data_IF_582522556112
#
_entry.id   IF_582522556112
#
_cell.length_a   1.000
_cell.length_b   1.000
_cell.length_c   1.000
_cell.angle_alpha   90.00
_cell.angle_beta   90.00
_cell.angle_gamma   90.00
#
_symmetry.space_group_name_H-M   'P 1'
#
loop_
_entity.id
_entity.type
_entity.pdbx_description
1 polymer ?
#
# COMPACT_ATOMS: atom_id res chain seq x y z
N UNK A 1 6.82 55.81 15.39
CA UNK A 1 6.23 55.23 15.40
C UNK A 1 7.75 53.80 15.39
N UNK A 2 7.70 52.57 16.08
CA UNK A 2 8.53 51.92 15.61
C UNK A 2 8.93 51.27 14.58
N UNK A 3 10.02 50.77 14.40
CA UNK A 3 10.23 50.22 12.73
C UNK A 3 10.13 48.80 13.05
N UNK A 4 10.11 48.11 11.75
CA UNK A 4 9.99 46.48 12.00
C UNK A 4 11.62 46.31 12.72
N UNK A 5 12.35 46.94 12.89
CA UNK A 5 13.72 46.08 13.54
C UNK A 5 13.92 46.15 15.06
N UNK A 6 13.15 47.54 15.16
CA UNK A 6 12.88 47.88 16.82
C UNK A 6 11.73 46.87 17.38
N UNK A 7 11.06 46.39 16.47
CA UNK A 7 9.50 45.58 16.81
C UNK A 7 10.20 44.09 17.34
N UNK A 8 11.31 44.15 16.27
CA UNK A 8 11.71 42.43 16.15
C UNK A 8 12.55 42.53 17.42
N UNK A 9 13.87 43.36 17.48
CA UNK A 9 14.34 43.52 18.86
C UNK A 9 13.57 42.98 20.26
N UNK A 10 12.54 43.90 20.44
CA UNK A 10 11.39 43.94 21.48
C UNK A 10 10.83 42.68 21.71
N UNK A 11 10.43 42.06 20.62
CA UNK A 11 9.93 40.87 20.51
C UNK A 11 10.91 39.61 21.36
N UNK A 12 12.42 40.00 20.65
CA UNK A 12 13.35 38.83 20.78
C UNK A 12 13.63 39.10 22.47
N UNK A 13 13.67 40.14 22.80
CA UNK A 13 14.05 40.74 24.70
C UNK A 13 13.03 39.87 25.77
N UNK A 14 11.71 39.57 24.79
CA UNK A 14 10.56 39.25 26.01
C UNK A 14 10.69 37.77 25.86
N UNK A 15 11.25 37.32 24.65
CA UNK A 15 11.18 35.43 24.98
C UNK A 15 12.44 35.10 25.11
N UNK A 16 12.68 33.47 25.19
CA UNK A 16 13.85 32.85 25.23
C UNK A 16 14.30 32.21 24.25
N UNK A 17 15.29 32.64 23.27
CA UNK A 17 16.18 32.32 22.39
C UNK A 17 17.25 31.01 22.82
N UNK A 18 17.03 30.01 21.78
CA UNK A 18 17.94 28.79 21.57
C UNK A 18 18.39 28.35 20.92
N UNK A 19 19.96 28.12 20.61
CA UNK A 19 20.68 27.50 19.77
C UNK A 19 20.09 26.62 18.79
N UNK A 20 21.02 25.85 17.73
CA UNK A 20 20.31 24.71 16.42
C UNK A 20 20.55 23.68 17.68
N UNK A 21 22.15 23.89 18.51
CA UNK A 21 22.37 22.55 19.45
C UNK A 21 21.46 22.00 20.35
N UNK A 22 21.01 23.37 21.28
CA UNK A 22 19.89 23.20 22.26
C UNK A 22 18.60 23.01 22.10
N UNK A 23 17.89 23.58 20.55
CA UNK A 23 16.97 22.57 20.30
C UNK A 23 17.60 21.39 19.69
N UNK A 24 17.70 21.13 19.37
CA UNK A 24 17.96 19.38 19.09
C UNK A 24 18.30 18.52 20.51
N UNK A 25 19.19 18.98 21.28
CA UNK A 25 19.32 18.39 22.58
C UNK A 25 17.82 18.51 23.62
N UNK A 26 17.04 19.46 23.34
CA UNK A 26 15.61 19.71 23.71
C UNK A 26 14.57 18.76 23.49
N UNK A 27 14.50 18.70 21.88
CA UNK A 27 13.47 17.68 21.19
C UNK A 27 14.37 16.12 21.42
N UNK A 28 16.00 15.81 21.57
CA UNK A 28 15.74 14.42 22.02
C UNK A 28 15.66 14.34 23.47
N UNK A 29 15.13 14.88 24.19
CA UNK A 29 14.07 15.30 25.61
C UNK A 29 13.02 14.89 25.30
N UNK A 30 12.35 15.18 24.25
CA UNK A 30 10.57 15.28 23.64
C UNK A 30 9.90 16.34 23.85
N UNK A 31 11.20 17.54 23.39
CA UNK A 31 10.52 18.90 23.54
C UNK A 31 9.48 18.95 21.91
N UNK A 32 8.60 19.56 21.61
CA UNK A 32 8.05 18.75 20.14
C UNK A 32 8.47 20.55 20.08
N UNK A 33 9.06 19.80 18.73
CA UNK A 33 9.32 21.10 17.18
C UNK A 33 7.81 21.69 16.59
N UNK A 34 8.07 22.74 16.74
CA UNK A 34 7.00 23.53 15.65
C UNK A 34 7.55 24.42 14.45
N UNK A 35 7.32 23.85 12.94
CA UNK A 35 7.68 24.30 11.80
C UNK A 35 6.70 25.43 11.87
N UNK A 36 7.19 27.03 11.47
CA UNK A 36 5.88 28.16 11.18
C UNK A 36 6.28 28.62 9.92
N UNK A 37 6.88 27.72 9.13
CA UNK A 37 7.55 28.38 7.55
C UNK A 37 6.30 28.09 6.80
N UNK A 38 6.13 28.54 5.47
CA UNK A 38 5.20 28.72 4.66
C UNK A 38 5.44 27.21 4.08
N UNK A 39 4.13 27.01 3.34
CA UNK A 39 4.28 25.84 2.93
C UNK A 39 4.97 25.01 1.42
N UNK A 40 6.28 26.15 0.88
CA UNK A 40 6.73 25.30 -0.01
C UNK A 40 7.90 25.55 0.50
N UNK A 41 8.51 26.27 1.80
CA UNK A 41 9.39 25.89 2.40
C UNK A 41 9.46 24.38 3.16
N UNK A 42 8.06 24.37 3.60
CA UNK A 42 8.05 23.25 4.41
C UNK A 42 8.73 21.73 3.48
N UNK A 43 7.85 21.89 2.35
CA UNK A 43 7.98 20.79 1.33
C UNK A 43 9.16 20.36 0.65
N UNK A 44 10.10 21.68 0.63
CA UNK A 44 11.21 21.44 0.29
C UNK A 44 12.12 20.92 1.21
N UNK A 45 11.78 20.21 2.35
CA UNK A 45 12.58 19.57 3.45
C UNK A 45 12.65 20.70 5.14
N UNK A 46 12.19 20.05 5.93
CA UNK A 46 12.06 20.14 7.58
C UNK A 46 12.80 19.43 8.55
N UNK A 47 13.01 19.41 9.96
CA UNK A 47 13.05 18.96 10.89
C UNK A 47 12.42 17.80 11.71
N UNK A 48 13.06 16.32 11.44
CA UNK A 48 12.46 15.08 11.69
C UNK A 48 11.65 15.19 12.98
N UNK A 49 10.39 14.93 12.86
CA UNK A 49 9.20 15.11 13.85
C UNK A 49 8.66 16.40 13.87
N UNK A 50 9.39 17.79 13.33
CA UNK A 50 8.43 18.71 13.79
C UNK A 50 6.93 18.60 13.40
N UNK A 51 6.18 19.10 14.15
CA UNK A 51 4.94 19.85 14.10
C UNK A 51 4.77 20.71 13.18
N UNK A 52 3.88 20.68 11.95
CA UNK A 52 4.06 21.72 10.69
C UNK A 52 2.59 22.74 11.10
N UNK A 53 2.61 23.72 11.24
CA UNK A 53 1.97 25.35 11.16
C UNK A 53 1.99 26.37 11.00
N UNK A 54 2.17 26.85 9.80
CA UNK A 54 2.15 27.99 9.48
C UNK A 54 1.60 29.20 9.67
N UNK A 55 2.91 30.11 10.45
CA UNK A 55 2.58 31.24 10.88
C UNK A 55 1.04 32.07 11.26
N UNK A 56 0.76 32.14 9.90
CA UNK A 56 -0.75 32.62 10.11
C UNK A 56 -1.62 31.89 10.40
N UNK A 57 -1.38 30.79 11.06
CA UNK A 57 -2.10 29.58 11.44
C UNK A 57 -1.65 29.14 13.14
N UNK A 58 -1.11 29.64 13.59
CA UNK A 58 -0.75 29.16 14.63
C UNK A 58 -1.33 29.07 15.77
N UNK A 59 -1.80 30.05 15.92
CA UNK A 59 -2.66 30.35 17.00
C UNK A 59 -3.93 29.48 16.92
N UNK A 60 -4.15 29.63 16.13
CA UNK A 60 -5.72 28.75 15.59
C UNK A 60 -5.51 27.15 15.77
N UNK A 61 -4.35 26.38 15.97
CA UNK A 61 -4.34 25.27 15.55
C UNK A 61 -3.22 24.47 16.35
N UNK A 62 -2.55 25.44 17.43
CA UNK A 62 -1.56 25.21 18.08
C UNK A 62 -2.03 24.07 19.33
N UNK A 63 -3.24 24.74 19.81
CA UNK A 63 -3.81 23.37 21.10
C UNK A 63 -4.45 22.17 20.62
N UNK A 64 -5.07 21.72 18.87
CA UNK A 64 -5.34 20.72 18.33
C UNK A 64 -3.83 19.68 18.32
N UNK A 65 -2.87 20.10 18.41
CA UNK A 65 -1.81 19.53 17.68
C UNK A 65 -1.05 18.97 19.18
N UNK A 66 -0.74 20.18 19.90
CA UNK A 66 0.13 20.16 21.16
C UNK A 66 -1.42 20.85 22.47
N UNK A 67 -1.91 19.93 22.63
CA UNK A 67 -3.00 20.44 24.00
C UNK A 67 -2.54 20.91 25.18
N UNK A 68 -1.50 19.83 25.37
CA UNK A 68 -1.11 19.80 27.18
C UNK A 68 0.10 21.07 27.18
N UNK A 69 -0.33 22.05 27.40
CA UNK A 69 0.24 23.80 27.78
C UNK A 69 1.84 23.51 28.46
N UNK A 70 2.04 22.50 29.09
CA UNK A 70 3.14 21.95 30.21
C UNK A 70 3.75 22.00 29.28
N UNK A 71 4.23 20.99 27.91
CA UNK A 71 5.13 20.52 27.38
C UNK A 71 6.07 21.89 26.45
N UNK A 72 7.53 21.18 26.23
CA UNK A 72 8.17 22.13 25.91
C UNK A 72 8.13 22.52 24.67
N UNK A 73 8.12 23.63 24.22
CA UNK A 73 8.03 23.84 22.67
C UNK A 73 9.34 24.73 22.00
N UNK A 74 9.75 24.18 21.50
CA UNK A 74 10.80 24.82 19.97
C UNK A 74 10.11 25.13 18.92
N UNK A 75 9.76 26.37 18.79
CA UNK A 75 9.49 26.84 17.46
C UNK A 75 10.47 27.45 16.58
N UNK A 76 10.67 27.22 15.22
CA UNK A 76 11.37 27.32 14.09
C UNK A 76 11.14 27.96 13.03
N UNK A 77 11.49 28.89 12.32
CA UNK A 77 11.27 29.09 10.76
C UNK A 77 12.32 29.18 10.10
N UNK A 78 12.48 30.36 9.00
CA UNK A 78 13.44 29.79 7.87
C UNK A 78 14.89 30.17 9.35
N UNK A 79 14.95 31.51 9.58
CA UNK A 79 15.86 32.37 9.89
C UNK A 79 15.82 33.38 11.84
N UNK A 80 14.59 32.68 12.33
CA UNK A 80 14.34 32.88 13.57
C UNK A 80 13.42 34.21 13.87
N UNK A 81 12.85 35.20 12.51
CA UNK A 81 12.27 36.05 13.31
C UNK A 81 10.97 35.41 13.64
N UNK A 82 10.28 35.12 12.17
CA UNK A 82 8.83 34.21 12.48
C UNK A 82 8.68 33.65 13.55
N UNK A 83 9.32 32.89 13.87
CA UNK A 83 9.60 32.17 15.06
C UNK A 83 9.73 33.05 16.27
N UNK A 84 10.29 33.64 16.41
CA UNK A 84 10.37 35.15 17.65
C UNK A 84 8.44 35.13 18.29
N UNK A 85 8.05 35.50 16.96
CA UNK A 85 6.98 36.19 17.13
C UNK A 85 5.99 35.14 17.36
N UNK A 86 5.80 33.80 16.40
CA UNK A 86 5.29 32.50 17.19
C UNK A 86 5.57 32.15 18.90
N UNK A 87 6.73 32.29 19.19
CA UNK A 87 7.01 31.85 20.56
C UNK A 87 6.30 32.90 21.72
N UNK A 88 6.34 34.67 21.21
CA UNK A 88 5.43 34.91 21.74
C UNK A 88 3.87 34.71 22.00
N UNK A 89 3.56 34.42 20.77
CA UNK A 89 1.96 34.67 21.00
C UNK A 89 1.59 33.17 21.23
N UNK A 90 2.48 32.20 20.91
CA UNK A 90 2.36 31.15 22.25
C UNK A 90 2.32 30.99 23.51
N UNK A 91 2.97 32.11 24.31
CA UNK A 91 3.04 32.71 25.68
C UNK A 91 2.35 33.46 26.44
N UNK A 92 1.38 33.62 25.15
CA UNK A 92 0.53 34.96 25.51
C UNK A 92 -0.81 34.10 25.71
N UNK A 93 -0.86 32.78 24.61
CA UNK A 93 -1.88 31.48 24.70
C UNK A 93 -1.64 30.43 25.71
N UNK A 94 -0.76 31.03 27.07
CA UNK A 94 -0.40 30.16 28.33
C UNK A 94 0.48 29.17 28.33
N UNK A 95 1.40 28.81 27.18
CA UNK A 95 2.14 28.08 26.84
C UNK A 95 3.09 28.19 27.64
N UNK A 96 3.58 27.78 28.61
CA UNK A 96 4.93 27.68 29.57
C UNK A 96 6.56 27.90 29.56
N UNK A 97 6.71 27.03 28.75
CA UNK A 97 7.83 26.34 28.15
C UNK A 97 8.24 26.05 26.37
N UNK A 98 8.22 28.12 26.06
CA UNK A 98 8.08 27.91 24.77
C UNK A 98 9.96 28.97 24.45
N UNK A 99 10.47 28.43 23.59
CA UNK A 99 11.58 28.55 23.04
C UNK A 99 11.48 28.76 21.29
N UNK A 100 12.28 29.93 20.97
CA UNK A 100 12.71 30.24 19.45
C UNK A 100 13.85 29.95 19.22
N UNK A 101 14.00 28.99 18.31
CA UNK A 101 15.75 28.45 17.80
C UNK A 101 16.14 29.72 16.62
N UNK A 102 17.54 30.08 16.83
CA UNK A 102 18.05 31.30 16.30
C UNK A 102 18.80 30.82 14.99
N UNK A 103 18.36 31.50 13.88
CA UNK A 103 19.38 30.67 12.67
C UNK A 103 18.10 30.48 12.10
N UNK A 104 16.95 29.30 12.57
CA UNK A 104 15.83 28.64 12.19
C UNK A 104 16.31 27.50 11.42
N UNK A 105 15.89 26.62 10.65
CA UNK A 105 15.68 25.55 9.49
C UNK A 105 17.56 25.99 8.58
N UNK A 106 17.34 27.12 8.10
CA UNK A 106 18.53 27.50 7.47
C UNK A 106 19.98 26.89 8.00
N UNK A 107 20.27 27.38 9.81
CA UNK A 107 20.97 27.69 10.58
C UNK A 107 20.84 26.08 10.64
N UNK A 108 20.06 25.12 10.81
CA UNK A 108 20.21 23.23 11.35
C UNK A 108 20.48 22.65 9.88
N UNK A 109 20.10 23.09 8.73
CA UNK A 109 20.97 22.63 7.39
C UNK A 109 22.13 22.76 7.56
N UNK A 110 22.90 24.13 8.06
CA UNK A 110 23.95 24.59 7.16
C UNK A 110 25.04 23.74 9.06
N UNK A 111 24.42 23.10 9.59
CA UNK A 111 25.13 22.16 10.58
C UNK A 111 24.77 20.90 10.58
N UNK A 112 24.84 20.01 9.11
CA UNK A 112 24.45 19.04 9.01
C UNK A 112 23.65 18.07 9.21
N UNK A 113 22.61 18.94 9.98
CA UNK A 113 21.35 17.48 11.12
C UNK A 113 20.84 17.35 10.14
N UNK A 114 20.32 16.09 10.48
CA UNK A 114 19.13 15.48 9.96
C UNK A 114 17.78 16.33 9.14
N UNK A 115 17.61 16.30 8.04
CA UNK A 115 16.30 16.77 7.57
C UNK A 115 15.32 15.72 6.96
N UNK A 116 14.41 16.43 7.00
CA UNK A 116 13.37 15.26 6.35
C UNK A 116 12.81 15.97 5.23
N UNK A 117 12.63 15.42 3.90
CA UNK A 117 11.96 16.02 2.48
C UNK A 117 11.01 15.24 2.15
N UNK A 118 9.92 15.67 2.37
CA UNK A 118 8.42 15.29 1.83
C UNK A 118 8.38 14.69 0.54
N UNK A 119 8.11 13.61 0.56
CA UNK A 119 7.91 13.23 -1.33
C UNK A 119 7.19 13.88 -1.95
N UNK A 120 7.45 14.09 -2.75
CA UNK A 120 6.37 15.27 -3.65
C UNK A 120 6.89 14.36 -5.18
N UNK A 121 5.31 14.12 -5.57
CA UNK A 121 5.15 13.97 -7.08
C UNK A 121 6.25 15.03 -8.00
N UNK A 122 7.32 13.71 -9.26
CA UNK A 122 7.83 15.26 -10.06
C UNK A 122 6.45 15.51 -11.29
N UNK A 123 6.71 16.16 -11.79
CA UNK A 123 6.40 17.01 -12.71
C UNK A 123 5.27 16.12 -14.10
N UNK A 124 6.57 15.07 -14.61
CA UNK A 124 6.18 13.58 -15.26
C UNK A 124 5.20 12.77 -14.40
N UNK A 125 5.47 12.79 -13.01
CA UNK A 125 4.39 12.21 -12.56
C UNK A 125 2.84 12.79 -12.40
N UNK A 126 3.47 14.01 -12.29
CA UNK A 126 1.87 14.82 -11.90
C UNK A 126 1.00 15.01 -13.37
N UNK A 127 1.31 14.95 -14.32
CA UNK A 127 1.08 14.46 -15.78
C UNK A 127 0.53 13.68 -15.91
N UNK A 128 1.58 12.18 -15.87
CA UNK A 128 1.07 10.49 -16.23
C UNK A 128 0.04 10.31 -14.78
N UNK A 129 -0.49 10.74 -13.98
CA UNK A 129 -1.71 10.76 -12.49
C UNK A 129 -2.13 11.54 -12.30
N UNK A 130 -2.33 12.58 -13.43
CA UNK A 130 -3.63 13.46 -13.72
C UNK A 130 -4.95 13.38 -13.09
N UNK A 131 -5.29 12.14 -13.97
CA UNK A 131 -6.45 11.89 -13.72
C UNK A 131 -6.67 11.22 -12.69
N UNK A 132 -5.92 10.46 -11.50
CA UNK A 132 -5.88 10.29 -10.33
C UNK A 132 -5.92 11.09 -8.90
N UNK A 133 -5.11 12.29 -9.79
CA UNK A 133 -5.01 13.47 -8.62
C UNK A 133 -6.06 14.48 -8.39
N UNK A 134 -7.16 14.27 -9.70
CA UNK A 134 -8.86 14.80 -9.50
C UNK A 134 -8.98 14.07 -8.32
N UNK A 135 -9.46 12.62 -8.88
CA UNK A 135 -10.18 11.90 -7.57
C UNK A 135 -9.98 12.42 -5.63
N UNK A 136 -11.11 12.77 -5.10
CA UNK A 136 -10.98 13.10 -3.90
C UNK A 136 -10.30 11.67 -3.25
N UNK A 137 -11.04 10.26 -3.07
CA UNK A 137 -10.02 9.28 -2.30
C UNK A 137 -8.49 9.12 -2.78
N UNK A 138 -7.96 10.24 -3.77
CA UNK A 138 -6.75 9.75 -4.09
C UNK A 138 -5.72 10.79 -4.28
N UNK A 139 -6.12 11.96 -4.98
CA UNK A 139 -5.42 12.99 -4.40
C UNK A 139 -3.82 12.85 -4.91
N UNK A 140 -2.95 13.92 -4.57
CA UNK A 140 -1.51 13.69 -4.62
C UNK A 140 -0.94 12.82 -3.10
N UNK A 141 -1.57 12.74 -1.89
CA UNK A 141 -1.03 11.80 -0.90
C UNK A 141 -1.75 10.54 -1.67
N UNK A 142 -2.78 10.20 -1.80
CA UNK A 142 -2.98 8.36 -2.02
C UNK A 142 -2.15 8.59 -3.48
N UNK A 143 -1.46 9.15 -4.51
CA UNK A 143 -0.88 8.82 -5.50
C UNK A 143 1.00 8.09 -5.01
N UNK A 144 1.17 9.50 -3.83
CA UNK A 144 2.40 8.93 -3.29
C UNK A 144 2.69 7.65 -2.37
N UNK A 145 1.51 7.63 -1.62
CA UNK A 145 0.82 6.02 -1.10
C UNK A 145 1.42 5.01 -1.96
N UNK A 146 0.26 5.11 -3.28
CA UNK A 146 0.62 3.94 -4.28
C UNK A 146 2.19 4.02 -4.54
N UNK A 147 2.99 5.10 -5.09
CA UNK A 147 4.11 4.81 -5.40
C UNK A 147 5.10 4.36 -4.71
N UNK A 148 4.77 4.34 -3.32
CA UNK A 148 5.56 3.80 -2.28
C UNK A 148 4.75 2.37 -1.75
N UNK A 149 3.64 1.92 -2.53
CA UNK A 149 3.64 0.57 -2.26
C UNK A 149 3.94 -0.60 -2.62
N UNK A 150 3.80 -1.64 -2.41
CA UNK A 150 4.26 -3.22 -2.69
C UNK A 150 3.11 -3.92 -3.18
N UNK A 151 2.73 -4.39 -4.11
CA UNK A 151 2.11 -5.84 -4.25
C UNK A 151 2.58 -6.75 -4.84
N UNK A 152 2.54 -8.02 -4.38
CA UNK A 152 3.10 -9.32 -5.11
C UNK A 152 1.42 -10.13 -5.77
N UNK A 153 1.84 -10.75 -7.24
CA UNK A 153 0.66 -11.09 -7.94
C UNK A 153 1.19 -12.34 -8.01
N UNK A 154 0.68 -13.52 -7.63
CA UNK A 154 0.75 -14.68 -7.74
C UNK A 154 0.01 -15.30 -8.80
N UNK A 155 0.95 -15.45 -9.73
CA UNK A 155 0.88 -15.57 -11.39
C UNK A 155 0.47 -14.55 -12.06
N UNK A 156 1.14 -14.76 -13.48
CA UNK A 156 1.34 -13.58 -14.34
C UNK A 156 0.35 -14.22 -15.36
N UNK A 157 -0.95 -15.03 -14.93
CA UNK A 157 -1.38 -15.81 -15.99
C UNK A 157 -2.94 -14.76 -16.32
N UNK A 158 -3.80 -15.48 -16.38
CA UNK A 158 -4.97 -14.69 -16.70
C UNK A 158 -5.79 -13.70 -15.54
N UNK A 159 -5.54 -14.02 -14.42
CA UNK A 159 -5.82 -12.68 -13.26
C UNK A 159 -4.96 -12.09 -13.52
N UNK A 160 -3.79 -12.57 -12.91
CA UNK A 160 -2.47 -11.66 -12.92
C UNK A 160 -2.41 -10.41 -14.04
N UNK A 161 -2.80 -11.12 -14.90
CA UNK A 161 -2.37 -10.31 -16.35
C UNK A 161 -2.62 -8.64 -16.51
N UNK A 162 -4.29 -8.97 -16.36
CA UNK A 162 -4.92 -7.54 -16.17
C UNK A 162 -4.30 -6.31 -14.69
N UNK A 163 -4.81 -7.40 -13.61
CA UNK A 163 -4.09 -6.79 -12.26
C UNK A 163 -2.97 -6.14 -12.44
N UNK A 164 -1.80 -6.82 -12.75
CA UNK A 164 -0.66 -6.18 -12.79
C UNK A 164 -0.59 -4.87 -14.35
N UNK A 165 -1.28 -4.73 -15.05
CA UNK A 165 -1.27 -4.12 -15.89
C UNK A 165 -1.95 -2.62 -15.43
N UNK A 166 -3.30 -2.45 -15.03
CA UNK A 166 -3.42 -1.61 -14.18
C UNK A 166 -3.30 -0.95 -12.64
N UNK A 167 -2.56 -2.06 -11.93
CA UNK A 167 -2.12 -1.61 -11.18
C UNK A 167 -0.61 -0.70 -11.36
N UNK A 168 0.25 -1.39 -12.54
CA UNK A 168 1.52 -0.30 -12.80
C UNK A 168 1.08 0.63 -13.64
N UNK A 169 -0.12 0.97 -14.28
CA UNK A 169 -1.03 1.99 -15.10
C UNK A 169 -1.22 3.34 -13.73
N UNK A 170 -1.74 2.70 -12.51
CA UNK A 170 -1.97 3.48 -11.26
C UNK A 170 -0.98 3.94 -10.93
N UNK A 171 -0.01 3.40 -11.20
CA UNK A 171 1.29 3.62 -10.47
C UNK A 171 2.11 3.28 -9.16
N UNK A 172 1.53 1.56 -9.04
CA UNK A 172 2.34 1.06 -7.39
C UNK A 172 3.48 0.98 -7.34
N UNK A 173 4.57 1.17 -6.73
CA UNK A 173 5.95 1.62 -6.60
C UNK A 173 6.61 0.35 -7.27
N UNK A 174 6.20 -0.95 -6.27
CA UNK A 174 6.67 -2.13 -6.62
C UNK A 174 5.51 -3.06 -6.87
N UNK A 175 6.21 -3.98 -7.81
CA UNK A 175 5.03 -5.19 -8.18
C UNK A 175 6.11 -6.09 -8.29
N UNK A 176 5.75 -7.67 -7.42
CA UNK A 176 5.92 -8.86 -7.23
C UNK A 176 5.38 -9.52 -8.56
N UNK A 177 6.23 -10.51 -9.10
CA UNK A 177 5.77 -11.31 -9.56
C UNK A 177 6.09 -12.75 -9.31
N UNK A 178 5.12 -13.44 -8.94
CA UNK A 178 5.41 -15.07 -8.76
C UNK A 178 4.82 -15.99 -10.19
N UNK A 179 5.62 -16.68 -10.73
CA UNK A 179 5.14 -17.48 -12.21
C UNK A 179 6.50 -18.27 -11.84
N UNK A 180 6.32 -19.93 -12.54
CA UNK A 180 7.33 -20.73 -12.76
C UNK A 180 6.82 -21.15 -14.41
N UNK A 181 6.20 -20.59 -15.16
CA UNK A 181 5.87 -20.62 -16.56
C UNK A 181 6.74 -20.07 -17.76
N UNK A 182 6.70 -20.70 -18.58
CA UNK A 182 6.68 -20.11 -19.85
C UNK A 182 5.44 -19.90 -20.60
N UNK A 183 5.41 -18.30 -21.23
CA UNK A 183 4.49 -17.96 -22.26
C UNK A 183 4.60 -19.19 -23.36
N UNK A 184 2.97 -19.15 -23.26
CA UNK A 184 2.57 -20.58 -24.34
C UNK A 184 1.38 -19.98 -25.26
N UNK A 185 1.68 -20.32 -26.70
CA UNK A 185 0.57 -19.47 -27.38
C UNK A 185 -0.95 -19.85 -27.14
N UNK A 186 -1.43 -20.75 -26.46
CA UNK A 186 -2.60 -20.90 -25.86
C UNK A 186 -2.69 -19.94 -24.74
N UNK A 187 -1.63 -19.10 -23.76
CA UNK A 187 -2.16 -18.89 -23.20
C UNK A 187 -2.85 -16.97 -23.30
N UNK A 188 -2.15 -16.45 -25.04
CA UNK A 188 -2.08 -15.20 -25.50
C UNK A 188 -4.35 -15.28 -25.53
N UNK A 189 -4.99 -15.64 -25.53
CA UNK A 189 -6.65 -15.31 -25.80
C UNK A 189 -6.98 -14.59 -24.18
N UNK A 190 -6.00 -14.61 -22.97
CA UNK A 190 -6.87 -14.64 -22.01
C UNK A 190 -5.23 -14.15 -21.47
N UNK A 191 -4.12 -14.10 -21.08
CA UNK A 191 -3.22 -13.56 -20.67
C UNK A 191 -2.55 -12.28 -21.19
N UNK A 192 -2.86 -11.14 -20.96
CA UNK A 192 -2.84 -9.86 -22.32
C UNK A 192 -1.07 -8.84 -21.31
N UNK A 193 -0.68 -9.39 -20.23
CA UNK A 193 0.56 -9.30 -20.10
C UNK A 193 1.90 -9.35 -21.27
N UNK A 194 1.55 -10.64 -21.73
CA UNK A 194 2.12 -11.24 -22.91
C UNK A 194 1.74 -11.31 -24.20
N UNK A 195 2.90 -11.16 -25.46
CA UNK A 195 2.65 -11.18 -26.51
C UNK A 195 2.95 -12.62 -27.14
N UNK A 196 2.64 -12.24 -28.48
CA UNK A 196 3.14 -13.25 -29.26
C UNK A 196 5.16 -13.21 -29.73
N UNK A 197 5.67 -12.14 -29.82
CA UNK A 197 7.03 -12.27 -29.55
C UNK A 197 7.15 -12.46 -28.07
N UNK A 198 7.10 -13.28 -27.30
CA UNK A 198 7.21 -13.49 -25.66
C UNK A 198 7.05 -15.57 -25.61
N UNK A 199 6.69 -16.08 -26.72
CA UNK A 199 6.27 -17.34 -26.40
C UNK A 199 7.91 -17.74 -25.94
N UNK A 200 7.45 -18.51 -25.25
CA UNK A 200 8.79 -19.60 -24.75
C UNK A 200 9.54 -18.68 -23.74
N UNK A 201 9.38 -17.78 -23.33
CA UNK A 201 9.88 -16.80 -22.19
C UNK A 201 9.59 -16.92 -21.23
N UNK A 202 9.94 -16.76 -19.97
CA UNK A 202 9.79 -16.95 -18.63
C UNK A 202 8.09 -15.80 -18.53
N UNK A 203 6.99 -16.50 -17.90
CA UNK A 203 5.91 -15.23 -17.91
C UNK A 203 6.34 -14.22 -16.99
N UNK A 204 7.02 -14.52 -16.14
CA UNK A 204 7.77 -12.81 -15.52
C UNK A 204 8.56 -12.31 -15.94
N UNK A 205 9.32 -12.76 -16.88
CA UNK A 205 10.17 -11.56 -17.98
C UNK A 205 9.31 -10.95 -18.80
N UNK A 206 8.63 -11.77 -19.50
CA UNK A 206 7.49 -10.93 -20.74
C UNK A 206 6.32 -9.96 -19.72
N UNK A 207 6.43 -10.21 -18.54
CA UNK A 207 5.33 -9.47 -17.80
C UNK A 207 5.93 -7.97 -17.05
N UNK A 208 7.60 -8.23 -17.20
CA UNK A 208 8.52 -7.31 -16.29
C UNK A 208 8.68 -6.32 -17.50
N UNK A 209 8.83 -6.58 -18.69
CA UNK A 209 9.26 -6.13 -20.05
C UNK A 209 7.77 -5.26 -20.54
N UNK A 210 6.51 -5.70 -20.37
CA UNK A 210 5.33 -4.91 -20.41
C UNK A 210 5.42 -3.96 -19.23
N UNK A 211 5.03 -4.06 -18.15
CA UNK A 211 5.11 -3.23 -16.81
C UNK A 211 5.72 -2.30 -17.25
N UNK A 212 7.21 -2.25 -17.60
CA UNK A 212 8.61 -1.35 -17.84
C UNK A 212 7.71 -0.69 -18.74
N UNK A 213 7.34 -1.15 -19.84
CA UNK A 213 7.25 -0.71 -21.29
C UNK A 213 5.86 0.56 -21.21
N UNK A 214 4.91 0.18 -20.59
CA UNK A 214 3.33 1.07 -19.65
C UNK A 214 3.75 2.02 -18.62
N UNK A 215 4.98 2.01 -17.51
CA UNK A 215 5.15 2.77 -16.58
C UNK A 215 6.52 2.24 -16.00
N UNK A 216 7.51 3.21 -16.66
CA UNK A 216 8.90 2.86 -15.84
C UNK A 216 9.12 3.03 -14.84
N UNK A 217 8.22 3.88 -14.16
CA UNK A 217 8.62 4.35 -12.41
C UNK A 217 8.48 3.21 -11.67
N UNK A 218 7.46 2.38 -12.29
CA UNK A 218 7.16 0.58 -11.64
C UNK A 218 8.39 -0.02 -11.64
N UNK A 219 9.11 -0.36 -10.17
CA UNK A 219 10.04 -1.37 -9.57
C UNK A 219 9.00 -3.09 -9.96
N UNK A 220 9.63 -3.98 -11.16
CA UNK A 220 9.22 -5.19 -10.81
C UNK A 220 10.25 -6.07 -9.83
N UNK A 221 9.45 -6.73 -10.02
CA UNK A 221 10.61 -7.92 -8.57
C UNK A 221 9.96 -9.42 -9.25
N UNK A 222 10.52 -9.66 -9.92
CA UNK A 222 10.47 -11.65 -10.75
C UNK A 222 10.85 -12.61 -9.19
N UNK A 223 9.82 -13.34 -9.02
CA UNK A 223 9.85 -14.55 -8.55
C UNK A 223 9.99 -15.87 -9.46
N UNK A 224 11.22 -16.15 -10.05
CA UNK A 224 10.96 -17.28 -11.16
C UNK A 224 11.09 -18.40 -10.30
N UNK A 225 9.73 -18.74 -9.44
CA UNK A 225 9.70 -20.36 -8.67
C UNK A 225 8.43 -20.20 -8.39
N UNK A 226 8.21 -21.56 -8.21
CA UNK A 226 6.77 -22.38 -7.73
C UNK A 226 6.79 -21.86 -6.26
N UNK A 227 5.74 -21.28 -5.64
CA UNK A 227 5.78 -21.35 -4.38
C UNK A 227 4.77 -22.77 -3.30
N UNK A 228 5.88 -22.72 -2.78
CA UNK A 228 6.06 -23.93 -1.14
C UNK A 228 5.84 -23.54 -0.09
N UNK A 229 5.47 -24.38 0.77
CA UNK A 229 5.72 -24.15 2.26
C UNK A 229 7.09 -23.29 3.03
N UNK A 230 8.55 -23.84 2.31
CA UNK A 230 9.43 -23.27 2.42
C UNK A 230 9.84 -22.09 2.06
N UNK A 231 9.09 -21.36 0.93
CA UNK A 231 9.59 -20.34 0.72
C UNK A 231 8.54 -18.84 0.54
N UNK A 232 7.13 -19.41 0.63
CA UNK A 232 6.32 -18.52 0.90
C UNK A 232 6.31 -17.40 1.77
N UNK A 233 6.91 -17.78 2.71
CA UNK A 233 6.75 -16.35 3.97
C UNK A 233 7.81 -15.78 3.89
N UNK A 234 8.81 -15.89 3.35
CA UNK A 234 9.94 -15.13 2.30
C UNK A 234 9.27 -14.15 1.61
N UNK A 235 8.90 -14.81 0.37
CA UNK A 235 8.48 -14.18 -0.89
C UNK A 235 7.34 -12.94 -0.63
N UNK A 236 6.39 -13.49 0.47
CA UNK A 236 5.05 -12.44 1.10
C UNK A 236 6.12 -11.58 1.92
N UNK A 237 6.33 -11.48 2.85
CA UNK A 237 7.22 -10.34 3.68
C UNK A 237 7.26 -9.15 3.59
N UNK A 238 7.90 -8.99 2.34
CA UNK A 238 8.43 -7.76 1.71
C UNK A 238 7.05 -7.08 1.35
N UNK A 239 6.04 -7.53 1.05
CA UNK A 239 4.76 -6.72 0.49
C UNK A 239 3.73 -6.49 1.31
N UNK A 240 2.93 -5.58 0.86
CA UNK A 240 2.07 -4.89 1.72
C UNK A 240 0.26 -5.41 1.20
N UNK A 241 0.42 -5.94 0.46
CA UNK A 241 -0.96 -6.95 -0.50
C UNK A 241 -0.47 -7.90 -1.18
N UNK A 242 -0.99 -8.99 -0.90
CA UNK A 242 -0.93 -10.34 -1.78
C UNK A 242 -2.33 -10.46 -3.04
N UNK A 243 -2.15 -10.34 -4.27
CA UNK A 243 -3.48 -10.56 -5.07
C UNK A 243 -3.24 -12.31 -5.30
N UNK A 244 -4.33 -13.53 -5.14
CA UNK A 244 -4.56 -14.48 -5.73
C UNK A 244 -4.75 -14.31 -7.21
N UNK A 245 -3.86 -14.19 -8.21
CA UNK A 245 -3.96 -14.89 -9.17
C UNK A 245 -3.59 -16.61 -9.61
N UNK A 246 -3.43 -17.39 -8.78
CA UNK A 246 -3.76 -18.86 -8.84
C UNK A 246 -4.89 -19.74 -9.29
N UNK A 247 -4.54 -21.06 -10.11
CA UNK A 247 -5.96 -21.60 -10.20
C UNK A 247 -6.48 -23.01 -9.83
N UNK A 248 -4.89 -23.27 -9.17
CA UNK A 248 -5.01 -24.68 -8.36
C UNK A 248 -5.11 -24.37 -7.39
N UNK A 249 -6.08 -25.05 -6.52
CA UNK A 249 -6.40 -25.43 -4.54
C UNK A 249 -5.54 -25.28 -3.87
N UNK A 250 -4.32 -26.02 -4.21
CA UNK A 250 -3.29 -26.23 -3.19
C UNK A 250 -2.61 -24.87 -2.82
N UNK A 251 -2.49 -24.29 -4.11
CA UNK A 251 -1.66 -22.98 -3.84
C UNK A 251 -2.76 -21.75 -3.33
N UNK A 252 -3.82 -21.84 -3.49
CA UNK A 252 -4.76 -21.10 -2.57
C UNK A 252 -4.67 -21.28 -1.26
N UNK A 253 -4.76 -22.47 -0.98
CA UNK A 253 -4.48 -22.34 0.84
C UNK A 253 -3.24 -22.34 1.45
N UNK A 254 -2.07 -22.26 0.58
CA UNK A 254 -0.44 -22.20 0.84
C UNK A 254 -0.73 -20.14 0.84
N UNK A 255 -1.26 -19.54 -0.30
CA UNK A 255 -1.74 -18.01 -0.43
C UNK A 255 -2.36 -17.77 0.99
N UNK A 256 -3.38 -18.27 1.26
CA UNK A 256 -4.26 -18.06 3.02
C UNK A 256 -3.49 -17.98 4.03
N UNK A 257 -2.79 -19.22 4.06
CA UNK A 257 -2.20 -19.30 5.11
C UNK A 257 -1.03 -18.56 5.72
N UNK A 258 -0.02 -18.29 4.50
CA UNK A 258 0.89 -17.53 4.62
C UNK A 258 0.28 -16.06 5.09
N UNK A 259 -0.29 -15.88 3.83
CA UNK A 259 -0.88 -13.88 4.38
C UNK A 259 -1.75 -13.94 5.61
N UNK A 260 -2.35 -14.72 6.09
CA UNK A 260 -2.54 -15.02 7.63
C UNK A 260 -2.25 -14.69 8.54
N UNK A 261 -1.15 -16.02 8.59
CA UNK A 261 0.38 -15.72 9.43
C UNK A 261 0.82 -14.29 9.36
N UNK A 262 1.14 -13.94 8.53
CA UNK A 262 1.99 -12.65 8.09
C UNK A 262 1.67 -11.38 8.48
N UNK A 263 -0.23 -11.53 8.16
CA UNK A 263 -0.66 -10.23 8.45
C UNK A 263 -1.08 -9.45 7.33
N UNK A 264 -0.33 -9.97 6.27
CA UNK A 264 -0.56 -9.59 5.09
C UNK A 264 -2.57 -9.74 3.86
N UNK A 265 -2.87 -8.56 3.53
CA UNK A 265 -4.21 -8.28 2.70
C UNK A 265 -4.05 -9.62 1.69
N UNK A 266 -4.68 -10.47 1.36
CA UNK A 266 -4.79 -11.32 0.56
C UNK A 266 -6.36 -10.76 -0.60
N UNK A 267 -5.92 -10.64 -1.79
CA UNK A 267 -7.02 -10.32 -2.75
C UNK A 267 -7.20 -11.72 -3.45
N UNK A 268 -8.44 -12.58 -3.13
CA UNK A 268 -9.06 -13.60 -3.96
C UNK A 268 -9.56 -13.59 -5.27
N UNK A 269 -9.12 -14.24 -5.98
CA UNK A 269 -9.99 -14.07 -7.33
C UNK A 269 -10.24 -15.84 -7.91
N UNK A 270 -11.52 -15.97 -8.43
CA UNK A 270 -11.32 -17.29 -9.30
C UNK A 270 -12.42 -17.61 -10.24
N UNK A 271 -11.97 -18.23 -11.09
CA UNK A 271 -12.89 -18.09 -12.33
C UNK A 271 -12.67 -19.47 -12.72
N UNK A 272 -14.18 -19.95 -13.62
CA UNK A 272 -14.66 -20.78 -14.06
C UNK A 272 -15.85 -20.93 -14.64
N UNK A 273 -15.05 -21.16 -16.27
CA UNK A 273 -16.09 -21.01 -17.16
C UNK A 273 -16.34 -19.45 -17.45
N UNK A 274 -17.74 -19.23 -17.56
CA UNK A 274 -18.59 -17.76 -16.88
C UNK A 274 -18.67 -17.58 -15.60
N UNK A 275 -18.05 -17.94 -14.80
CA UNK A 275 -18.23 -17.87 -13.43
C UNK A 275 -16.85 -16.53 -12.92
N UNK A 276 -17.07 -15.82 -12.24
CA UNK A 276 -16.10 -15.39 -11.65
C UNK A 276 -16.58 -15.18 -9.76
N UNK A 277 -15.11 -15.17 -9.21
CA UNK A 277 -15.56 -15.15 -7.86
C UNK A 277 -14.35 -13.95 -7.30
N UNK A 278 -14.88 -13.13 -6.18
CA UNK A 278 -14.06 -12.46 -5.59
C UNK A 278 -14.00 -12.29 -4.22
N UNK A 279 -13.19 -11.89 -3.46
CA UNK A 279 -12.86 -11.71 -1.85
C UNK A 279 -12.15 -10.84 -1.48
N UNK A 280 -12.14 -9.91 -0.02
CA UNK A 280 -11.29 -9.23 0.46
C UNK A 280 -10.68 -10.13 1.47
N UNK A 281 -9.72 -10.92 1.95
CA UNK A 281 -9.23 -11.26 3.28
C UNK A 281 -8.16 -10.42 3.68
N UNK A 282 -8.86 -10.04 5.02
CA UNK A 282 -7.81 -9.12 6.11
C UNK A 282 -7.52 -9.64 7.24
N UNK A 283 -6.14 -10.09 7.67
CA UNK A 283 -6.45 -11.53 8.79
C UNK A 283 -6.73 -9.98 9.91
N UNK A 284 -7.01 -10.33 10.85
CA UNK A 284 -8.06 -10.39 12.14
C UNK A 284 -9.67 -9.12 11.61
N UNK A 285 -9.79 -8.94 11.02
CA UNK A 285 -10.64 -7.51 10.30
C UNK A 285 -11.83 -8.54 9.94
N UNK A 286 -11.77 -9.66 9.66
CA UNK A 286 -12.80 -10.74 8.49
C UNK A 286 -12.41 -12.12 8.49
N UNK A 287 -13.36 -13.02 7.77
CA UNK A 287 -12.86 -14.27 7.76
C UNK A 287 -11.76 -14.41 6.58
N UNK A 288 -11.51 -15.39 7.01
CA UNK A 288 -10.22 -16.17 5.85
C UNK A 288 -10.65 -17.13 4.69
N UNK A 289 -9.89 -17.42 4.30
CA UNK A 289 -10.22 -18.31 3.00
C UNK A 289 -10.91 -19.53 3.48
N UNK A 290 -10.10 -20.40 4.25
CA UNK A 290 -10.78 -21.83 5.26
C UNK A 290 -11.85 -21.13 5.99
N UNK A 291 -12.16 -20.40 6.20
CA UNK A 291 -13.75 -20.12 7.06
C UNK A 291 -14.95 -19.96 6.03
N UNK A 292 -14.18 -19.97 4.21
CA UNK A 292 -15.26 -20.17 3.65
C UNK A 292 -15.60 -21.28 2.96
N UNK A 293 -13.96 -21.50 2.91
CA UNK A 293 -13.90 -23.47 2.53
C UNK A 293 -12.70 -24.02 3.61
N UNK A 294 -13.25 -24.68 4.44
CA UNK A 294 -12.76 -25.24 5.13
C UNK A 294 -11.62 -26.52 5.04
N UNK A 295 -12.02 -26.87 3.74
CA UNK A 295 -11.18 -28.15 3.37
C UNK A 295 -11.39 -28.22 1.57
N UNK A 296 -10.09 -28.30 1.10
CA UNK A 296 -10.20 -28.44 -0.35
C UNK A 296 -11.22 -29.40 -0.65
N UNK A 297 -11.98 -29.05 -1.96
CA UNK A 297 -13.05 -30.29 -2.53
C UNK A 297 -12.23 -31.26 -3.04
N UNK A 298 -12.77 -32.76 -3.18
CA UNK A 298 -12.19 -33.95 -3.53
C UNK A 298 -12.06 -32.80 -5.04
N UNK A 299 -10.60 -33.84 -5.27
CA UNK A 299 -9.67 -33.56 -6.95
C UNK A 299 -11.17 -34.24 -8.08
N UNK A 300 -11.62 -34.91 -8.02
CA UNK A 300 -13.06 -35.08 -8.98
C UNK A 300 -13.76 -34.31 -9.07
N UNK A 301 -13.90 -33.06 -8.18
CA UNK A 301 -15.15 -32.10 -8.26
C UNK A 301 -14.70 -30.66 -8.86
N UNK A 302 -12.94 -30.69 -9.25
CA UNK A 302 -12.53 -29.52 -9.28
C UNK A 302 -11.46 -29.67 -10.28
N UNK A 303 -12.34 -30.01 -11.59
CA UNK A 303 -11.33 -29.65 -13.03
C UNK A 303 -10.36 -28.42 -13.19
N UNK A 304 -9.31 -28.54 -13.68
CA UNK A 304 -8.27 -27.12 -13.88
C UNK A 304 -9.30 -25.99 -15.15
N UNK A 305 -8.42 -24.86 -14.94
CA UNK A 305 -9.10 -24.45 -16.18
C UNK A 305 -9.19 -24.34 -17.57
N UNK A 306 -8.01 -25.21 -17.42
CA UNK A 306 -7.43 -26.10 -18.91
C UNK A 306 -8.46 -27.22 -19.34
N UNK A 307 -8.68 -27.73 -18.41
CA UNK A 307 -9.62 -29.03 -18.42
C UNK A 307 -11.26 -28.42 -18.98
N UNK A 308 -11.38 -27.11 -18.40
CA UNK A 308 -12.71 -27.06 -17.92
C UNK A 308 -13.18 -25.99 -19.38
N UNK A 309 -12.14 -25.10 -19.63
CA UNK A 309 -12.06 -24.23 -20.62
C UNK A 309 -12.35 -22.83 -19.59
N UNK A 310 -12.39 -21.51 -20.47
CA UNK A 310 -13.00 -20.02 -19.93
C UNK A 310 -12.91 -19.25 -20.49
N UNK A 311 -13.85 -18.44 -20.52
CA UNK A 311 -14.26 -17.16 -21.56
C UNK A 311 -12.80 -16.30 -21.45
N UNK A 312 -12.06 -15.85 -22.11
CA UNK A 312 -10.60 -15.21 -22.38
C UNK A 312 -10.98 -13.71 -21.51
N UNK A 313 -11.84 -13.24 -21.65
CA UNK A 313 -12.20 -11.79 -21.07
C UNK A 313 -12.74 -11.98 -19.49
N UNK A 314 -12.88 -12.90 -19.44
CA UNK A 314 -13.64 -13.12 -17.85
C UNK A 314 -12.67 -12.90 -16.74
N UNK A 315 -11.22 -13.04 -17.02
CA UNK A 315 -10.60 -13.27 -16.12
C UNK A 315 -9.93 -11.51 -16.11
N UNK A 316 -10.29 -10.76 -17.49
CA UNK A 316 -10.24 -9.25 -17.37
C UNK A 316 -10.94 -8.51 -16.15
N UNK A 317 -12.03 -9.22 -16.09
CA UNK A 317 -13.00 -8.65 -15.10
C UNK A 317 -12.67 -8.71 -14.02
N UNK A 318 -12.66 -10.10 -13.72
CA UNK A 318 -12.35 -10.32 -11.77
C UNK A 318 -10.19 -9.98 -11.87
N UNK A 319 -9.58 -9.78 -12.50
CA UNK A 319 -7.93 -9.59 -12.45
C UNK A 319 -8.38 -7.88 -12.14
N UNK A 320 -9.30 -7.07 -12.68
CA UNK A 320 -9.78 -5.80 -12.31
C UNK A 320 -10.36 -5.18 -11.18
N UNK A 321 -10.94 -5.83 -10.94
CA UNK A 321 -11.80 -5.81 -9.59
C UNK A 321 -10.88 -6.40 -8.24
N UNK A 322 -10.00 -7.69 -8.71
CA UNK A 322 -8.56 -7.90 -7.45
C UNK A 322 -8.04 -6.52 -7.99
N UNK A 323 -7.44 -5.80 -8.66
CA UNK A 323 -6.82 -4.53 -8.59
C UNK A 323 -7.35 -3.38 -8.04
N UNK A 324 -8.68 -3.24 -8.02
CA UNK A 324 -9.37 -2.16 -7.39
C UNK A 324 -9.40 -2.44 -6.02
N UNK A 325 -9.47 -3.74 -5.31
CA UNK A 325 -9.55 -3.84 -4.23
C UNK A 325 -8.21 -3.74 -3.34
N UNK A 326 -6.96 -4.16 -4.30
CA UNK A 326 -5.53 -3.57 -4.02
C UNK A 326 -5.82 -1.93 -3.54
N UNK A 327 -6.10 -1.55 -4.91
CA UNK A 327 -5.49 0.09 -4.59
C UNK A 327 -6.61 0.71 -3.43
N UNK A 328 -7.81 -0.10 -2.77
CA UNK A 328 -8.78 0.26 -1.92
C UNK A 328 -8.15 0.04 -0.66
N UNK A 329 -7.55 -0.71 -0.93
CA UNK A 329 -6.63 -1.70 0.63
C UNK A 329 -5.26 -0.97 1.00
N UNK A 330 -4.72 -0.18 -0.05
CA UNK A 330 -3.16 0.09 -0.21
C UNK A 330 -3.94 1.88 0.74
N UNK A 331 -5.10 2.27 -0.18
CA UNK A 331 -5.34 3.90 0.40
C UNK A 331 -6.55 4.01 1.61
N UNK A 332 -6.52 2.46 2.42
CA UNK A 332 -7.80 2.49 3.25
C UNK A 332 -8.85 3.29 2.76
N UNK A 333 -9.38 3.08 1.77
CA UNK A 333 -10.51 3.59 1.02
C UNK A 333 -11.71 3.06 0.81
N UNK A 334 -13.13 3.55 0.50
CA UNK A 334 -13.73 2.63 0.70
C UNK A 334 -14.77 1.40 1.38
N UNK A 335 -15.71 1.16 0.52
CA UNK A 335 -16.05 -0.66 1.44
C UNK A 335 -15.72 -1.74 0.99
N UNK A 336 -14.68 -2.47 1.60
CA UNK A 336 -14.15 -3.41 1.05
C UNK A 336 -14.99 -5.13 0.95
N UNK A 337 -14.42 -5.84 0.17
CA UNK A 337 -15.27 -7.18 -0.35
C UNK A 337 -14.64 -8.05 1.25
N UNK A 338 -14.46 -7.73 2.47
CA UNK A 338 -14.40 -8.59 3.54
C UNK A 338 -15.89 -8.43 3.81
N UNK A 339 -15.39 -10.25 4.50
CA UNK A 339 -16.74 -10.96 4.72
C UNK A 339 -18.02 -10.78 3.69
N UNK A 340 -17.61 -10.92 2.42
CA UNK A 340 -18.23 -11.02 1.09
C UNK A 340 -17.49 -11.48 0.07
N UNK A 341 -18.40 -12.19 -0.59
CA UNK A 341 -18.09 -13.05 -1.90
C UNK A 341 -18.72 -12.58 -2.90
N UNK A 342 -17.95 -11.59 -4.03
CA UNK A 342 -18.67 -11.15 -5.02
C UNK A 342 -18.77 -12.30 -6.61
N UNK A 343 -19.96 -13.01 -6.79
CA UNK A 343 -19.90 -13.63 -7.89
C UNK A 343 -20.47 -12.91 -9.00
N UNK A 344 -20.20 -12.89 -10.22
CA UNK A 344 -19.93 -12.62 -11.44
C UNK A 344 -19.91 -13.90 -12.16
N UNK A 345 -21.38 -13.93 -12.68
CA UNK A 345 -22.17 -14.37 -13.64
C UNK A 345 -22.16 -13.80 -15.43
N UNK A 346 -21.21 -14.62 -15.85
CA UNK A 346 -20.97 -13.82 -17.56
C UNK A 346 -22.15 -14.05 -18.27
N UNK A 347 -22.59 -15.16 -18.22
CA UNK A 347 -23.71 -15.25 -19.10
C UNK A 347 -24.97 -14.58 -19.19
N UNK A 348 -25.35 -14.29 -17.78
CA UNK A 348 -26.63 -13.44 -17.16
C UNK A 348 -26.24 -11.83 -16.87
N UNK A 349 -25.06 -11.64 -17.10
CA UNK A 349 -24.35 -10.59 -16.58
C UNK A 349 -24.86 -9.37 -15.33
N UNK A 350 -24.74 -10.97 -14.41
CA UNK A 350 -25.23 -10.63 -12.76
C UNK A 350 -24.14 -11.01 -11.79
N UNK A 351 -24.33 -9.64 -10.97
CA UNK A 351 -22.98 -9.84 -10.38
C UNK A 351 -24.00 -9.99 -8.47
N UNK A 352 -23.76 -11.18 -7.78
CA UNK A 352 -24.34 -11.19 -6.48
C UNK A 352 -23.01 -10.98 -5.50
N UNK A 353 -24.02 -10.61 -4.25
CA UNK A 353 -23.39 -10.46 -3.58
C UNK A 353 -23.54 -11.37 -1.65
N UNK A 354 -22.56 -12.24 -1.74
CA UNK A 354 -22.44 -13.84 -0.65
C UNK A 354 -21.90 -13.13 0.39
N UNK A 355 -22.78 -12.91 1.60
CA UNK A 355 -22.03 -12.75 2.92
C UNK A 355 -21.94 -13.88 3.68
N UNK A 356 -20.44 -13.60 4.39
CA UNK A 356 -20.34 -14.64 5.14
C UNK A 356 -19.47 -14.71 6.08
N UNK A 357 -19.54 -14.73 7.81
CA UNK A 357 -18.61 -14.50 8.87
C UNK A 357 -17.29 -15.38 9.05
N UNK A 358 -16.22 -14.95 9.61
CA UNK A 358 -15.23 -15.72 10.69
C UNK A 358 -16.20 -16.68 11.33
N UNK A 359 -15.43 -18.00 10.92
CA UNK A 359 -15.63 -19.11 12.05
C UNK A 359 -14.74 -19.25 13.41
N UNK A 360 -15.39 -19.34 14.56
CA UNK A 360 -15.23 -18.99 15.43
C UNK A 360 -13.43 -20.52 15.47
N UNK A 361 -14.55 -21.47 15.00
CA UNK A 361 -13.24 -22.87 14.86
C UNK A 361 -12.29 -23.39 14.09
N UNK A 362 -12.10 -22.17 13.38
CA UNK A 362 -11.59 -21.91 12.05
C UNK A 362 -10.05 -22.43 12.21
N UNK A 363 -9.20 -23.50 11.68
CA UNK A 363 -8.37 -23.94 12.26
C UNK A 363 -6.90 -23.16 12.07
N UNK A 364 -7.18 -22.28 11.45
CA UNK A 364 -6.20 -20.90 10.79
C UNK A 364 -6.38 -19.61 11.53
N UNK A 365 -7.67 -19.49 11.66
CA UNK A 365 -7.61 -17.74 12.18
C UNK A 365 -9.07 -17.59 13.40
N UNK A 366 -8.95 -18.88 13.19
CA UNK A 366 -10.28 -19.12 14.86
C UNK A 366 -10.05 -18.67 16.26
N UNK A 367 -10.75 -19.17 17.27
CA UNK A 367 -10.07 -18.37 18.73
C UNK A 367 -9.09 -19.86 18.88
N UNK A 368 -8.86 -20.84 18.30
CA UNK A 368 -7.69 -21.93 18.75
C UNK A 368 -7.04 -22.07 17.77
N UNK A 369 -6.46 -21.31 16.63
CA UNK A 369 -5.81 -21.89 15.54
C UNK A 369 -4.49 -22.85 15.87
N UNK A 370 -5.02 -23.93 15.36
CA UNK A 370 -3.98 -24.99 14.88
C UNK A 370 -3.04 -25.06 13.81
N UNK A 371 -3.63 -24.60 12.96
CA UNK A 371 -2.89 -24.11 11.50
C UNK A 371 -1.50 -22.87 12.33
N UNK A 372 -0.02 -23.50 12.27
CA UNK A 372 1.23 -22.39 12.72
C UNK A 372 1.77 -22.14 11.58
N UNK A 373 1.97 -22.80 10.83
CA UNK A 373 2.62 -22.94 9.63
C UNK A 373 2.44 -23.11 8.67
N UNK A 374 2.69 -22.31 6.95
CA UNK A 374 1.93 -23.02 5.88
C UNK A 374 2.17 -24.46 5.37
N UNK A 375 2.23 -25.28 4.63
CA UNK A 375 1.83 -26.50 4.40
C UNK A 375 1.61 -27.10 3.29
N UNK A 376 2.27 -27.57 2.52
CA UNK A 376 1.88 -28.06 1.06
C UNK A 376 0.88 -29.13 1.17
N UNK A 377 -0.38 -29.11 0.41
CA UNK A 377 -1.03 -29.54 0.42
C UNK A 377 -1.00 -30.84 -0.61
N UNK A 378 -0.50 -31.97 -0.10
CA UNK A 378 -0.95 -33.22 -1.07
C UNK A 378 -1.94 -33.76 -1.97
N UNK A 379 -2.43 -32.17 -2.66
CA UNK A 379 -3.73 -32.36 -3.82
C UNK A 379 -3.01 -32.55 -5.00
N UNK A 380 -3.03 -33.65 -5.20
CA UNK A 380 -2.34 -34.22 -7.17
C UNK A 380 -3.71 -34.33 -7.81
N UNK A 381 -4.10 -33.18 -8.98
CA UNK A 381 -4.79 -33.50 -10.03
C UNK A 381 -4.14 -34.69 -10.72
N UNK A 382 -4.35 -35.71 -10.53
CA UNK A 382 -4.00 -36.83 -11.53
C UNK A 382 -5.09 -37.12 -12.52
N UNK A 383 -5.57 -36.91 -12.85
CA UNK A 383 -6.73 -37.50 -13.78
C UNK A 383 -5.69 -38.57 -14.93
N UNK A 384 -6.34 -39.95 -14.57
CA UNK A 384 -6.20 -40.89 -15.10
C UNK A 384 -7.42 -40.89 -16.11
N UNK A 385 -6.58 -40.72 -17.43
CA UNK A 385 -7.96 -40.90 -18.53
C UNK A 385 -8.22 -42.33 -18.47
N UNK A 386 -9.75 -42.28 -18.59
CA UNK A 386 -9.99 -43.74 -18.93
C UNK A 386 -10.05 -43.84 -20.32
N UNK A 387 -9.44 -45.38 -20.40
CA UNK A 387 -9.45 -45.84 -21.56
C UNK A 387 -10.94 -45.80 -22.44
N UNK A 388 -11.22 -45.09 -23.32
CA UNK A 388 -12.23 -45.13 -24.22
C UNK A 388 -12.73 -46.65 -24.41
N UNK A 389 -14.10 -46.67 -23.91
CA UNK A 389 -14.69 -47.76 -24.32
C UNK A 389 -15.27 -48.20 -25.48
#
# INVERSE_FOLDING_TARGET
MPTSKELIQKVKSQIREVTVEEARARADKGAVLVDVREPDEWANGHIPGAIYIPRGFLELRIEDKVPDKTKEVVVYCAGGTRSAFGAKSLQELGYDNVVSMIGGFGKWKETGLPITVPKSLTAEQKNRYSRHLLVPEIGEAGQLKLLQSKVLLIGAGGLGSPAGLYLAAAGVGTIGLVDSDVVDISNLQRQVLHTNASVGTPKTESAEKTIRALNPDVKVVRHDLRLDSSNVMDVFAPYDVIIDGCDNFSTKYLINDAAVLLGKPNIYGSIYRFDGQMSTFIPKEGPCYRCLYPEPPPSEMAPSCDEAGVLGVLPGVVGLIQATEAIKVLLKKGNLLVGRQLVYDALDMKFQNLKFRRDPKCALCGETPTITKPSDLSWSCHFEPKPAA
#
